data_IF_223490445905
#
_entry.id   IF_223490445905
#
_cell.length_a   1.000
_cell.length_b   1.000
_cell.length_c   1.000
_cell.angle_alpha   90.00
_cell.angle_beta   90.00
_cell.angle_gamma   90.00
#
_symmetry.space_group_name_H-M   'P 1'
#
loop_
_entity.id
_entity.type
_entity.pdbx_description
1 polymer ?
#
# COMPACT_ATOMS: atom_id res chain seq x y z
N UNK A 1 46.95 18.85 -13.16
CA UNK A 1 45.37 19.76 -12.65
C UNK A 1 43.99 19.52 -14.07
N UNK A 2 44.28 19.65 -15.33
CA UNK A 2 43.68 19.63 -16.72
C UNK A 2 42.97 18.39 -16.46
N UNK A 3 43.04 17.16 -16.34
CA UNK A 3 42.96 16.20 -16.47
C UNK A 3 42.22 15.37 -14.96
N UNK A 4 41.93 15.75 -14.19
CA UNK A 4 41.03 16.37 -13.15
C UNK A 4 40.15 16.61 -13.10
N UNK A 5 39.56 17.86 -13.58
CA UNK A 5 39.10 18.71 -14.09
C UNK A 5 37.90 18.15 -15.45
N UNK A 6 38.88 17.44 -16.31
CA UNK A 6 37.45 16.49 -17.32
C UNK A 6 37.36 15.44 -16.90
N UNK A 7 37.71 14.91 -15.86
CA UNK A 7 37.34 13.91 -15.04
C UNK A 7 36.05 14.06 -14.33
N UNK A 8 35.95 15.43 -13.35
CA UNK A 8 35.07 16.12 -12.92
C UNK A 8 33.80 16.17 -13.66
N UNK A 9 33.96 16.68 -15.28
CA UNK A 9 32.99 17.48 -16.18
C UNK A 9 32.41 15.55 -16.30
N UNK A 10 33.05 14.66 -17.08
CA UNK A 10 32.64 13.82 -17.39
C UNK A 10 31.90 12.52 -16.21
N UNK A 11 32.55 13.29 -14.85
CA UNK A 11 31.30 12.38 -14.13
C UNK A 11 30.13 13.31 -13.73
N UNK A 12 29.92 14.32 -14.12
CA UNK A 12 28.89 14.88 -14.23
C UNK A 12 27.98 14.73 -14.70
N UNK A 13 28.36 14.55 -16.06
CA UNK A 13 27.47 14.02 -17.26
C UNK A 13 26.98 12.27 -16.80
N UNK A 14 27.69 11.72 -16.05
CA UNK A 14 27.04 10.00 -15.86
C UNK A 14 26.43 10.04 -14.50
N UNK A 15 25.75 11.45 -13.92
CA UNK A 15 24.64 11.55 -13.02
C UNK A 15 23.57 11.30 -14.17
N UNK A 16 22.75 10.10 -13.99
CA UNK A 16 21.59 9.66 -14.62
C UNK A 16 20.63 10.77 -14.49
N UNK A 17 20.00 11.56 -15.15
CA UNK A 17 18.49 12.12 -15.17
C UNK A 17 17.76 11.46 -14.61
N UNK A 18 17.46 11.21 -13.35
CA UNK A 18 16.37 10.96 -12.47
C UNK A 18 15.75 12.01 -12.82
N UNK A 19 14.66 11.89 -13.31
CA UNK A 19 13.34 12.79 -13.31
C UNK A 19 13.25 12.82 -12.00
N UNK A 20 13.25 13.70 -11.75
CA UNK A 20 12.55 14.04 -10.31
C UNK A 20 11.17 13.80 -10.32
N UNK A 21 11.29 12.05 -9.36
CA UNK A 21 10.29 11.05 -9.52
C UNK A 21 9.08 12.39 -8.72
N UNK A 22 8.46 12.59 -8.73
CA UNK A 22 7.01 13.20 -8.38
C UNK A 22 6.08 11.79 -7.59
N UNK A 23 6.09 11.37 -6.70
CA UNK A 23 4.38 10.34 -6.51
C UNK A 23 3.80 10.56 -6.73
N UNK A 24 2.66 10.17 -6.95
CA UNK A 24 1.76 9.76 -7.96
C UNK A 24 0.55 9.16 -6.56
N UNK A 25 1.10 8.85 -6.06
CA UNK A 25 0.12 8.47 -4.69
C UNK A 25 0.46 8.32 -3.49
N UNK A 26 -0.03 8.21 -2.63
CA UNK A 26 0.27 8.00 -1.02
C UNK A 26 -0.62 7.25 -0.21
N UNK A 27 -0.09 7.45 1.20
CA UNK A 27 -1.18 7.43 2.57
C UNK A 27 -0.35 7.97 3.68
N UNK A 28 -1.36 8.76 4.52
CA UNK A 28 -0.78 9.42 5.29
C UNK A 28 -1.53 8.32 6.91
N UNK A 29 -0.86 7.66 7.66
CA UNK A 29 -1.49 7.06 8.61
C UNK A 29 -1.31 7.90 9.74
N UNK A 30 -2.65 8.30 10.51
CA UNK A 30 -2.72 9.35 11.54
C UNK A 30 -2.24 8.82 12.77
N UNK A 31 -2.39 9.53 14.53
CA UNK A 31 -2.31 8.91 15.45
C UNK A 31 -3.32 8.29 15.90
N UNK A 32 -4.71 7.83 14.94
CA UNK A 32 -5.50 7.49 15.62
C UNK A 32 -5.66 6.24 14.82
N UNK A 33 -5.08 6.05 14.10
CA UNK A 33 -4.40 4.80 13.18
C UNK A 33 -3.14 4.32 14.29
N UNK A 34 -2.36 5.10 14.76
CA UNK A 34 -1.21 4.21 15.57
C UNK A 34 -1.91 3.84 16.62
N UNK A 35 -2.44 4.66 17.25
CA UNK A 35 -3.21 3.71 18.62
C UNK A 35 -3.96 2.65 18.32
N UNK A 36 -4.86 2.58 17.41
CA UNK A 36 -5.43 1.47 16.71
C UNK A 36 -4.33 0.45 16.53
N UNK A 37 -3.13 0.45 16.10
CA UNK A 37 -2.46 -0.45 15.61
C UNK A 37 -1.61 -1.26 16.52
N UNK A 38 -1.39 -0.10 17.81
CA UNK A 38 -0.94 -0.37 19.36
C UNK A 38 -1.92 -1.45 20.08
N UNK A 39 -3.29 -0.89 19.75
CA UNK A 39 -4.33 -1.56 20.78
C UNK A 39 -4.21 -3.26 20.45
N UNK A 40 -4.38 -3.31 18.85
CA UNK A 40 -4.20 -4.47 18.23
C UNK A 40 -3.37 -5.54 18.23
N UNK A 41 -1.73 -4.98 18.42
CA UNK A 41 -0.62 -5.09 18.68
C UNK A 41 -0.70 -5.71 19.95
N UNK A 42 -1.53 -5.59 20.78
CA UNK A 42 -0.82 -6.01 22.53
C UNK A 42 -1.04 -7.65 22.66
N UNK A 43 -1.40 -8.30 21.98
CA UNK A 43 -1.46 -9.96 22.57
C UNK A 43 -0.29 -10.59 21.46
N UNK A 44 0.12 -9.76 20.54
CA UNK A 44 1.30 -10.22 20.16
C UNK A 44 2.52 -10.07 20.64
N UNK A 45 2.67 -8.59 21.01
CA UNK A 45 3.64 -8.29 21.65
C UNK A 45 3.46 -8.97 23.06
N UNK A 46 2.58 -9.27 24.13
CA UNK A 46 2.37 -10.48 25.38
C UNK A 46 3.01 -11.67 24.84
N UNK A 47 2.96 -12.13 23.61
CA UNK A 47 3.24 -13.93 23.18
C UNK A 47 4.66 -13.70 23.39
N UNK A 48 5.61 -12.58 22.13
CA UNK A 48 6.31 -12.88 21.96
C UNK A 48 7.42 -12.52 23.27
N UNK A 49 7.24 -11.67 24.39
CA UNK A 49 7.87 -11.39 25.41
C UNK A 49 7.21 -12.22 26.25
N UNK A 50 6.24 -13.04 26.08
CA UNK A 50 6.18 -14.54 27.15
C UNK A 50 7.20 -15.45 26.77
N UNK A 51 7.27 -15.46 25.39
CA UNK A 51 8.13 -16.70 24.95
C UNK A 51 9.32 -16.38 25.46
N UNK A 52 10.11 -15.57 25.06
CA UNK A 52 11.70 -15.42 25.67
C UNK A 52 12.06 -15.33 27.36
N UNK A 53 10.76 -14.21 27.73
CA UNK A 53 10.93 -14.26 29.93
C UNK A 53 10.66 -15.04 30.63
N UNK A 54 10.11 -16.46 29.87
CA UNK A 54 9.62 -17.27 30.54
C UNK A 54 11.01 -18.88 30.21
N UNK A 55 11.78 -18.43 28.87
CA UNK A 55 12.27 -19.54 28.67
C UNK A 55 13.66 -19.75 30.39
N UNK A 56 14.09 -21.27 29.99
CA UNK A 56 14.80 -21.68 31.20
C UNK A 56 16.45 -20.95 30.73
N UNK A 57 16.98 -20.48 31.50
CA UNK A 57 18.18 -19.65 31.27
C UNK A 57 19.01 -20.83 31.21
N UNK A 58 20.20 -21.31 29.97
CA UNK A 58 20.86 -22.28 29.58
C UNK A 58 21.54 -22.37 31.29
N UNK A 59 21.83 -23.51 31.98
CA UNK A 59 22.81 -23.69 32.80
C UNK A 59 24.36 -23.62 32.53
N UNK A 60 24.78 -22.53 32.98
CA UNK A 60 25.82 -22.20 33.08
C UNK A 60 26.76 -23.63 33.49
N UNK A 61 27.85 -23.81 32.98
CA UNK A 61 29.15 -24.56 33.00
C UNK A 61 29.49 -24.41 34.15
N UNK A 62 29.43 -23.69 34.83
CA UNK A 62 30.48 -23.32 36.34
C UNK A 62 30.33 -24.08 37.48
N UNK A 63 30.90 -25.20 37.53
CA UNK A 63 31.48 -26.38 38.46
C UNK A 63 32.11 -25.44 39.85
N UNK A 64 31.02 -24.95 41.02
CA UNK A 64 31.73 -24.47 41.78
C UNK A 64 31.17 -23.13 42.56
N UNK A 65 30.17 -22.72 42.61
CA UNK A 65 29.26 -21.99 43.80
C UNK A 65 28.00 -22.01 44.34
N UNK A 66 27.51 -22.18 45.43
CA UNK A 66 26.55 -22.56 45.44
C UNK A 66 25.41 -21.41 45.84
N UNK A 67 24.53 -22.73 45.35
CA UNK A 67 22.75 -22.58 45.13
C UNK A 67 22.47 -21.21 44.63
N UNK A 68 21.98 -21.04 43.07
CA UNK A 68 21.43 -20.01 42.84
C UNK A 68 19.96 -20.09 43.71
N UNK A 69 19.73 -19.28 43.72
CA UNK A 69 17.92 -18.79 44.43
C UNK A 69 17.30 -18.96 43.04
N UNK A 70 15.93 -20.22 43.11
CA UNK A 70 15.70 -20.53 41.73
C UNK A 70 14.39 -19.17 41.32
N UNK A 71 14.30 -18.07 41.46
CA UNK A 71 13.64 -17.41 41.00
C UNK A 71 13.45 -17.56 40.20
N UNK A 72 11.91 -17.58 39.38
CA UNK A 72 11.27 -17.44 38.17
C UNK A 72 10.27 -16.77 37.71
N UNK A 73 10.39 -16.12 36.24
CA UNK A 73 9.35 -15.49 36.34
C UNK A 73 8.00 -16.71 35.49
N UNK A 74 7.10 -16.54 36.20
CA UNK A 74 5.71 -17.32 36.03
C UNK A 74 4.99 -16.99 35.24
N UNK A 75 4.62 -15.50 35.35
CA UNK A 75 3.76 -15.03 34.20
C UNK A 75 4.05 -13.87 33.84
N UNK A 76 3.81 -13.33 32.19
CA UNK A 76 4.11 -12.10 31.60
C UNK A 76 2.58 -11.48 31.21
N UNK A 77 2.37 -10.17 31.34
CA UNK A 77 0.69 -9.84 30.99
C UNK A 77 1.69 -8.06 30.54
N UNK A 78 0.95 -7.97 28.82
CA UNK A 78 1.35 -6.51 28.70
C UNK A 78 -0.13 -5.71 29.06
N UNK A 79 0.30 -4.64 29.89
CA UNK A 79 -0.96 -3.71 30.51
C UNK A 79 -1.17 -2.60 29.54
N UNK A 80 -0.14 -2.34 28.93
CA UNK A 80 -0.26 -1.19 27.80
C UNK A 80 0.58 -1.06 26.61
N UNK A 81 0.21 -0.86 25.48
CA UNK A 81 1.59 -0.55 24.54
C UNK A 81 1.02 0.67 23.80
N UNK A 82 1.74 1.40 23.73
CA UNK A 82 1.05 3.06 22.98
C UNK A 82 2.61 3.02 21.99
N UNK A 83 2.10 3.59 21.25
CA UNK A 83 2.39 4.40 19.86
C UNK A 83 2.68 5.22 19.65
N UNK A 84 3.92 6.71 19.58
CA UNK A 84 3.61 8.24 19.24
C UNK A 84 4.36 8.54 18.80
N UNK A 85 3.67 9.78 17.94
CA UNK A 85 4.68 10.36 17.04
C UNK A 85 5.89 11.14 17.06
N UNK A 86 7.30 11.22 17.11
CA UNK A 86 8.05 11.96 17.43
C UNK A 86 8.41 12.50 16.08
N UNK A 87 7.98 14.05 16.07
CA UNK A 87 8.18 15.14 14.23
C UNK A 87 9.63 15.06 14.11
N UNK A 88 10.32 14.80 12.89
CA UNK A 88 10.73 15.07 12.06
C UNK A 88 11.73 13.88 12.65
N UNK A 89 11.83 12.91 13.50
CA UNK A 89 12.68 11.80 14.10
C UNK A 89 11.75 10.27 13.84
N UNK A 90 10.72 9.99 14.07
CA UNK A 90 9.96 8.83 14.24
C UNK A 90 9.05 8.61 15.08
N UNK A 91 8.92 7.38 15.38
CA UNK A 91 8.05 6.85 16.40
C UNK A 91 8.68 6.51 17.68
N UNK A 92 8.29 6.58 18.78
CA UNK A 92 7.97 6.27 20.09
C UNK A 92 7.00 4.96 20.83
N UNK A 93 7.84 3.42 21.01
CA UNK A 93 7.18 2.82 21.24
C UNK A 93 7.44 2.61 23.15
N UNK A 94 5.90 2.50 23.71
CA UNK A 94 6.16 2.23 25.36
C UNK A 94 5.36 1.23 25.76
N UNK A 95 5.94 -0.01 26.10
CA UNK A 95 5.57 -1.32 26.42
C UNK A 95 4.97 -1.37 27.90
N UNK A 96 4.50 -1.37 29.04
CA UNK A 96 4.32 -1.43 30.00
C UNK A 96 3.98 -3.15 30.40
N UNK A 97 4.53 -3.95 31.01
CA UNK A 97 4.63 -5.46 31.55
C UNK A 97 4.08 -5.66 32.76
N UNK A 98 2.66 -6.74 33.42
CA UNK A 98 3.96 -6.87 34.22
C UNK A 98 4.01 -8.30 34.60
N UNK A 99 4.83 -8.20 35.60
CA UNK A 99 5.82 -9.71 35.51
C UNK A 99 5.71 -10.49 37.05
N UNK A 100 5.13 -11.79 37.25
CA UNK A 100 4.78 -12.60 38.10
C UNK A 100 6.24 -13.25 38.60
N UNK A 101 6.69 -12.71 39.38
CA UNK A 101 7.83 -13.46 39.71
C UNK A 101 7.72 -13.93 41.10
N UNK A 102 8.25 -15.00 41.05
CA UNK A 102 7.96 -16.17 42.30
C UNK A 102 9.88 -16.50 43.00
N UNK A 103 10.23 -16.01 43.79
CA UNK A 103 11.57 -16.24 44.92
C UNK A 103 11.18 -17.52 45.65
N UNK A 104 11.61 -18.24 45.07
CA UNK A 104 11.41 -19.92 45.98
C UNK A 104 12.53 -19.79 47.82
N UNK A 105 11.54 -19.78 48.47
CA UNK A 105 10.24 -20.45 49.04
C UNK A 105 9.11 -19.95 49.01
N UNK A 106 9.21 -18.36 48.91
CA UNK A 106 7.89 -17.46 49.02
C UNK A 106 7.14 -17.04 47.95
N UNK A 107 6.20 -16.11 48.25
CA UNK A 107 5.12 -15.95 47.43
C UNK A 107 5.50 -15.07 46.25
N UNK A 108 4.05 -14.80 45.06
CA UNK A 108 4.60 -14.25 44.21
C UNK A 108 4.54 -13.02 44.14
N UNK A 109 5.80 -11.82 43.83
CA UNK A 109 5.59 -11.00 44.10
C UNK A 109 4.97 -10.18 42.03
N UNK A 110 4.49 -9.41 41.92
CA UNK A 110 4.28 -8.48 41.11
C UNK A 110 5.35 -7.46 40.64
N UNK A 111 5.78 -7.27 39.82
CA UNK A 111 6.45 -6.22 39.36
C UNK A 111 6.33 -5.84 37.99
N UNK A 112 6.47 -4.02 37.86
CA UNK A 112 6.29 -3.51 36.37
C UNK A 112 7.17 -3.45 36.05
N UNK A 113 7.09 -3.89 34.36
CA UNK A 113 8.49 -3.23 33.97
C UNK A 113 8.08 -2.36 32.79
N UNK A 114 8.85 -1.16 32.17
CA UNK A 114 8.56 -0.32 31.58
C UNK A 114 9.56 -0.48 30.14
N UNK A 115 9.10 0.23 29.11
CA UNK A 115 10.07 -0.48 28.05
C UNK A 115 9.65 0.84 27.09
N UNK A 116 10.75 1.35 26.84
CA UNK A 116 10.84 2.86 25.49
C UNK A 116 11.86 2.43 24.81
N UNK A 117 11.20 2.45 23.37
CA UNK A 117 11.94 2.08 21.92
C UNK A 117 11.72 3.45 21.70
N UNK A 118 12.87 4.19 20.50
CA UNK A 118 12.53 5.02 20.18
C UNK A 118 13.05 4.03 18.39
N UNK A 119 11.41 4.47 17.38
CA UNK A 119 11.67 3.77 16.10
C UNK A 119 11.72 4.59 15.37
N UNK A 120 12.47 4.05 14.37
CA UNK A 120 11.95 4.78 12.67
C UNK A 120 11.96 4.01 11.85
N UNK A 121 11.42 4.48 10.67
CA UNK A 121 11.35 3.81 8.95
C UNK A 121 12.52 3.96 8.10
N UNK A 122 13.10 3.24 7.69
CA UNK A 122 14.28 3.41 6.86
C UNK A 122 13.40 2.75 5.07
N UNK A 123 14.65 3.26 3.84
CA UNK A 123 14.37 2.59 2.95
C UNK A 123 15.33 1.72 2.58
N UNK A 124 15.22 0.69 2.76
CA UNK A 124 16.35 -0.45 2.43
C UNK A 124 16.99 -0.21 1.07
N UNK A 125 18.16 -0.37 0.25
CA UNK A 125 18.70 -0.75 -0.34
C UNK A 125 17.80 -1.70 -1.56
N UNK A 126 16.71 -1.87 -1.36
CA UNK A 126 16.27 -2.85 -2.36
C UNK A 126 14.84 -2.02 -2.28
N UNK A 127 15.08 -0.90 -2.05
CA UNK A 127 14.01 -0.19 -1.98
C UNK A 127 12.44 -0.53 -1.15
N UNK A 128 12.50 -1.32 -0.29
CA UNK A 128 11.47 -1.64 0.82
C UNK A 128 11.27 -0.76 1.83
N UNK A 129 10.16 -0.23 2.99
CA UNK A 129 10.50 0.09 3.91
C UNK A 129 10.80 -0.97 4.76
N UNK A 130 11.62 -0.85 6.05
CA UNK A 130 11.92 -1.43 7.08
C UNK A 130 11.53 -0.25 8.41
N UNK A 131 11.01 -0.73 9.53
CA UNK A 131 10.75 -0.51 10.67
C UNK A 131 12.39 -0.79 11.42
N UNK A 132 13.05 -0.10 12.10
CA UNK A 132 14.09 -0.20 12.85
C UNK A 132 14.47 0.20 14.13
N UNK A 133 14.70 -0.30 15.33
CA UNK A 133 14.82 0.65 16.67
C UNK A 133 16.36 1.36 16.76
N UNK A 134 15.94 2.66 16.91
CA UNK A 134 17.57 3.41 16.94
C UNK A 134 17.98 3.61 18.34
N UNK A 135 16.56 3.39 19.82
CA UNK A 135 17.29 3.44 20.50
C UNK A 135 16.29 3.11 21.50
N UNK A 136 16.74 1.64 22.44
CA UNK A 136 15.85 1.31 23.75
C UNK A 136 16.43 1.45 25.01
N UNK A 137 15.69 1.25 25.98
CA UNK A 137 15.84 1.34 27.40
C UNK A 137 14.58 0.94 28.28
N UNK A 138 14.71 0.02 28.99
CA UNK A 138 14.34 -0.83 29.84
C UNK A 138 14.10 -0.25 31.35
N UNK A 139 12.94 0.10 32.40
CA UNK A 139 13.17 0.56 32.99
C UNK A 139 12.25 -0.73 34.13
N UNK A 140 12.23 -0.38 35.26
CA UNK A 140 11.71 -1.58 36.38
C UNK A 140 11.04 -0.63 37.37
N UNK A 141 9.98 -1.03 37.82
CA UNK A 141 9.40 -0.73 39.04
C UNK A 141 8.83 -1.84 39.88
N UNK A 142 9.01 -2.15 41.14
CA UNK A 142 8.39 -2.61 42.08
C UNK A 142 7.18 -2.11 42.83
N UNK A 143 6.54 -2.68 42.50
CA UNK A 143 4.82 -2.56 42.84
C UNK A 143 4.72 -3.52 44.07
N UNK A 144 5.33 -2.59 45.33
CA UNK A 144 5.24 -2.84 46.91
C UNK A 144 6.36 -3.69 47.48
N UNK A 145 7.42 -3.13 47.76
CA UNK A 145 8.03 -3.74 49.08
C UNK A 145 9.44 -3.00 50.01
N UNK A 146 9.37 -2.52 50.84
CA UNK A 146 10.27 -1.40 51.43
C UNK A 146 11.65 -2.28 52.23
N UNK A 147 11.58 -3.30 51.74
CA UNK A 147 12.54 -3.99 53.07
C UNK A 147 13.15 -5.34 51.89
N UNK A 148 13.04 -5.46 50.48
CA UNK A 148 13.70 -6.25 49.87
C UNK A 148 14.42 -5.71 48.57
N UNK A 149 14.43 -4.50 48.38
CA UNK A 149 15.07 -3.57 47.33
C UNK A 149 16.30 -4.20 46.91
N UNK A 150 16.65 -4.19 47.72
CA UNK A 150 18.18 -5.06 47.00
C UNK A 150 18.84 -6.22 46.15
N UNK A 151 17.49 -7.35 46.95
CA UNK A 151 17.74 -8.52 46.08
C UNK A 151 17.29 -8.70 44.88
N UNK A 152 16.21 -8.25 44.86
CA UNK A 152 15.35 -8.68 43.29
C UNK A 152 15.81 -7.85 42.23
N UNK A 153 16.84 -6.69 42.64
CA UNK A 153 17.61 -5.62 41.45
C UNK A 153 18.62 -6.17 40.93
N UNK A 154 19.15 -7.33 42.45
CA UNK A 154 20.71 -7.96 41.97
C UNK A 154 20.27 -8.83 40.97
N UNK A 155 19.15 -9.67 40.77
CA UNK A 155 18.63 -10.53 39.64
C UNK A 155 18.67 -10.14 38.73
N UNK A 156 18.01 -8.86 38.48
CA UNK A 156 17.60 -8.69 36.70
C UNK A 156 19.10 -7.81 36.61
N UNK A 157 19.48 -6.88 37.59
CA UNK A 157 21.04 -6.45 36.93
C UNK A 157 21.81 -7.73 36.55
N UNK A 158 21.92 -8.79 36.80
CA UNK A 158 22.78 -9.97 36.69
C UNK A 158 22.65 -10.54 34.96
N UNK A 159 21.10 -10.23 34.81
CA UNK A 159 20.35 -10.78 33.55
C UNK A 159 20.54 -9.38 32.52
N UNK A 160 21.28 -8.00 32.76
CA UNK A 160 21.65 -7.16 32.43
C UNK A 160 22.94 -6.51 32.38
N UNK A 161 24.38 -7.18 33.38
CA UNK A 161 25.59 -6.96 33.88
C UNK A 161 26.39 -8.15 33.27
N UNK A 162 25.63 -9.04 32.86
CA UNK A 162 25.98 -10.15 32.03
C UNK A 162 27.11 -9.88 30.47
N UNK A 163 26.68 -8.43 30.12
CA UNK A 163 27.21 -8.32 29.08
C UNK A 163 28.15 -6.93 29.69
N UNK A 164 29.44 -7.28 29.68
CA UNK A 164 30.85 -7.06 29.95
C UNK A 164 30.95 -5.71 29.40
N UNK A 165 30.80 -4.45 30.40
CA UNK A 165 31.35 -3.50 30.01
C UNK A 165 31.36 -2.69 28.60
N UNK A 166 30.55 -2.68 27.49
CA UNK A 166 30.42 -1.56 26.40
C UNK A 166 29.54 -1.80 25.76
N UNK A 167 28.55 -0.97 25.21
CA UNK A 167 27.55 -1.14 23.82
C UNK A 167 27.02 -2.20 23.61
N UNK A 168 26.56 -2.98 24.40
CA UNK A 168 26.19 -4.21 24.54
C UNK A 168 24.29 -3.97 24.48
N UNK A 169 23.62 -4.22 23.33
CA UNK A 169 21.81 -4.25 23.62
C UNK A 169 21.29 -4.74 24.70
N UNK A 170 20.50 -4.45 25.72
CA UNK A 170 20.18 -5.24 27.38
C UNK A 170 19.37 -6.29 26.38
N UNK A 171 19.06 -8.04 26.54
CA UNK A 171 18.81 -8.86 26.46
C UNK A 171 16.66 -8.52 26.09
N UNK A 172 16.55 -7.70 26.88
CA UNK A 172 14.90 -6.85 26.72
C UNK A 172 14.84 -6.31 25.54
N UNK A 173 16.24 -5.48 25.16
CA UNK A 173 15.76 -4.48 23.58
C UNK A 173 15.84 -5.56 22.82
N UNK A 174 16.86 -6.72 22.54
CA UNK A 174 17.01 -7.65 21.56
C UNK A 174 15.62 -8.25 21.23
N UNK A 175 14.97 -8.66 22.40
CA UNK A 175 13.65 -8.70 22.55
C UNK A 175 12.59 -7.79 22.04
N UNK A 176 12.98 -6.64 22.56
CA UNK A 176 12.06 -5.77 21.47
C UNK A 176 12.20 -5.43 20.05
N UNK A 177 13.52 -5.71 19.68
CA UNK A 177 13.67 -6.20 18.24
C UNK A 177 12.86 -7.07 17.63
N UNK A 178 12.59 -8.17 18.22
CA UNK A 178 11.94 -9.35 17.40
C UNK A 178 10.73 -8.89 17.44
N UNK A 179 10.39 -7.88 18.07
CA UNK A 179 8.52 -7.89 17.52
C UNK A 179 8.86 -6.71 16.52
N UNK A 180 9.31 -6.20 16.14
CA UNK A 180 9.61 -6.07 14.43
C UNK A 180 9.57 -6.92 13.09
N UNK A 181 9.77 -7.97 13.69
CA UNK A 181 10.29 -8.94 12.74
C UNK A 181 8.68 -8.69 11.96
N UNK A 182 7.84 -9.33 12.65
CA UNK A 182 6.05 -9.80 12.02
C UNK A 182 6.04 -8.35 10.90
N UNK A 183 6.10 -6.78 11.67
CA UNK A 183 5.82 -6.08 10.87
C UNK A 183 6.44 -5.63 9.95
N UNK A 184 8.03 -5.71 9.72
CA UNK A 184 8.70 -5.62 8.67
C UNK A 184 8.72 -6.59 7.48
N UNK A 185 7.89 -8.23 7.88
CA UNK A 185 7.56 -8.79 6.94
C UNK A 185 6.87 -8.58 6.18
N UNK A 186 5.54 -8.07 7.03
CA UNK A 186 4.17 -7.07 6.41
C UNK A 186 4.45 -6.11 5.66
N UNK A 187 5.45 -5.51 6.04
CA UNK A 187 5.59 -4.15 5.29
C UNK A 187 5.97 -4.54 3.88
N UNK A 188 7.14 -5.22 3.69
CA UNK A 188 7.03 -6.19 2.01
C UNK A 188 5.72 -6.07 1.54
N UNK A 189 4.71 -6.34 1.58
CA UNK A 189 3.41 -6.41 0.84
C UNK A 189 2.97 -4.97 0.34
N UNK A 190 3.99 -4.30 0.69
CA UNK A 190 3.68 -2.73 0.22
C UNK A 190 4.01 -3.14 -0.93
N UNK A 191 5.29 -3.43 -1.57
CA UNK A 191 6.32 -3.18 -2.88
C UNK A 191 5.21 -4.46 -4.05
N UNK A 192 4.69 -5.25 -2.79
CA UNK A 192 4.33 -6.64 -3.93
C UNK A 192 3.59 -6.21 -5.20
N UNK A 193 3.62 -7.17 -6.10
CA UNK A 193 3.03 -6.89 -7.78
C UNK A 193 1.11 -7.16 -7.73
N UNK A 194 0.77 -6.46 -8.03
CA UNK A 194 -1.14 -6.47 -8.01
C UNK A 194 -1.42 -6.71 -9.30
N UNK A 195 -2.62 -7.69 -9.42
CA UNK A 195 -3.03 -8.26 -11.09
C UNK A 195 -3.92 -6.75 -11.47
N UNK A 196 -3.76 -6.21 -12.82
CA UNK A 196 -4.94 -5.45 -12.71
C UNK A 196 -5.77 -6.10 -13.84
N UNK A 197 -5.32 -6.46 -14.86
CA UNK A 197 -6.02 -7.52 -15.64
C UNK A 197 -5.19 -8.56 -16.04
N UNK A 198 -5.57 -9.83 -16.54
CA UNK A 198 -4.80 -10.90 -16.44
C UNK A 198 -3.03 -10.58 -17.67
N UNK A 199 -3.15 -9.50 -18.11
CA UNK A 199 -1.84 -9.05 -18.85
C UNK A 199 -0.98 -7.72 -18.31
N UNK A 200 -1.85 -6.88 -16.94
CA UNK A 200 -1.21 -5.83 -16.52
C UNK A 200 -1.38 -6.25 -14.80
N UNK A 201 -0.07 -5.60 -14.80
CA UNK A 201 0.30 -5.69 -13.20
C UNK A 201 0.76 -4.55 -12.67
N UNK A 202 0.68 -4.12 -11.55
CA UNK A 202 0.79 -3.00 -10.69
C UNK A 202 1.57 -3.14 -9.51
N UNK A 203 2.63 -2.31 -9.62
CA UNK A 203 3.02 -2.15 -8.25
C UNK A 203 3.50 -0.71 -7.74
N UNK A 204 3.78 -0.40 -6.54
CA UNK A 204 3.90 0.98 -5.66
C UNK A 204 4.91 0.58 -4.91
N UNK A 205 6.21 1.53 -5.17
CA UNK A 205 7.34 1.51 -4.50
C UNK A 205 7.28 2.69 -3.68
N UNK A 206 8.06 2.73 -2.93
CA UNK A 206 8.56 3.93 -2.24
C UNK A 206 9.30 4.91 -2.66
N UNK A 207 9.17 6.27 -3.23
CA UNK A 207 10.62 6.81 -3.16
C UNK A 207 11.30 7.49 -2.31
N UNK A 208 10.92 7.55 -0.95
CA UNK A 208 12.15 8.03 0.16
C UNK A 208 11.33 6.90 1.08
N UNK A 209 12.30 7.28 2.55
CA UNK A 209 11.33 6.97 3.88
C UNK A 209 10.39 8.17 4.49
N UNK A 210 9.83 7.61 5.08
CA UNK A 210 8.39 7.97 5.60
C UNK A 210 8.84 9.52 5.93
N UNK A 211 7.72 10.38 6.41
CA UNK A 211 7.68 11.44 7.11
C UNK A 211 6.88 11.97 8.36
N UNK A 212 7.86 11.67 9.20
CA UNK A 212 7.05 12.05 10.71
C UNK A 212 6.63 13.52 10.72
N UNK A 213 5.05 13.76 10.66
CA UNK A 213 4.54 14.80 11.30
C UNK A 213 3.47 15.01 12.04
N UNK A 214 2.89 15.78 13.08
CA UNK A 214 1.99 16.16 13.75
C UNK A 214 0.63 15.12 13.14
N UNK A 215 0.66 15.60 11.99
CA UNK A 215 -0.94 15.14 11.26
C UNK A 215 -0.55 13.84 11.00
N UNK A 216 0.56 12.87 11.36
CA UNK A 216 0.84 11.47 11.17
C UNK A 216 2.17 10.78 10.02
N UNK A 217 1.91 9.74 10.05
CA UNK A 217 3.29 9.60 9.12
C UNK A 217 3.14 9.13 7.85
N UNK A 218 3.89 9.91 6.74
CA UNK A 218 3.41 10.23 5.77
C UNK A 218 4.34 9.29 4.32
N UNK A 219 3.58 8.36 3.85
CA UNK A 219 4.38 7.68 2.96
C UNK A 219 3.91 8.12 1.41
N UNK A 220 5.17 8.33 0.63
CA UNK A 220 5.13 8.87 -0.62
C UNK A 220 5.22 7.46 -2.26
N UNK A 221 4.49 7.34 -2.30
CA UNK A 221 4.17 5.90 -3.39
C UNK A 221 4.55 6.45 -5.13
N UNK A 222 5.05 5.50 -5.63
CA UNK A 222 5.40 6.19 -7.27
C UNK A 222 4.49 4.27 -7.92
N UNK A 223 3.53 4.52 -9.05
CA UNK A 223 3.47 3.14 -9.44
C UNK A 223 4.19 3.11 -10.37
N UNK A 224 4.48 1.86 -10.48
CA UNK A 224 5.00 1.17 -12.39
C UNK A 224 4.18 -0.25 -12.35
N UNK A 225 3.68 -0.22 -14.06
CA UNK A 225 3.50 -0.92 -14.31
C UNK A 225 3.66 -2.08 -15.60
N UNK A 226 3.68 -2.96 -15.33
CA UNK A 226 3.96 -4.44 -16.08
C UNK A 226 3.13 -4.78 -17.34
N UNK A 227 3.56 -4.87 -18.47
CA UNK A 227 2.59 -5.24 -19.76
C UNK A 227 3.18 -7.09 -19.90
N UNK A 228 2.54 -8.09 -19.96
CA UNK A 228 3.23 -9.06 -20.24
C UNK A 228 4.94 -9.52 -19.85
N UNK A 229 4.43 -9.03 -18.55
CA UNK A 229 5.77 -9.21 -17.73
C UNK A 229 6.93 -8.43 -18.03
N UNK A 230 6.73 -7.57 -18.84
CA UNK A 230 8.06 -6.01 -19.23
C UNK A 230 7.16 -4.58 -18.57
N UNK A 231 8.04 -4.26 -18.31
CA UNK A 231 8.44 -2.41 -17.43
C UNK A 231 7.25 -1.88 -18.54
N UNK A 232 6.57 -0.91 -18.67
CA UNK A 232 6.16 -0.03 -19.71
C UNK A 232 6.20 1.47 -19.59
N UNK A 233 6.76 2.06 -20.32
CA UNK A 233 7.29 3.67 -20.03
C UNK A 233 5.85 4.49 -19.81
N UNK A 234 6.00 5.09 -18.68
CA UNK A 234 4.56 5.96 -18.33
C UNK A 234 4.70 6.93 -18.94
N UNK A 235 3.64 7.54 -18.91
CA UNK A 235 3.36 9.04 -19.32
C UNK A 235 4.19 10.26 -18.36
N UNK A 236 4.96 11.32 -18.71
CA UNK A 236 5.39 12.15 -17.85
C UNK A 236 4.18 13.08 -17.36
N UNK A 237 4.07 12.93 -15.70
CA UNK A 237 3.13 14.24 -15.26
C UNK A 237 3.56 15.55 -16.21
N UNK A 238 2.66 16.30 -16.01
CA UNK A 238 2.80 17.67 -16.31
C UNK A 238 3.25 18.54 -15.25
N UNK A 239 2.68 18.05 -14.48
CA UNK A 239 2.67 18.88 -12.84
C UNK A 239 3.20 17.40 -11.75
N UNK A 240 4.09 18.18 -11.09
CA UNK A 240 4.21 17.42 -9.88
C UNK A 240 3.50 17.16 -8.73
N UNK A 241 2.89 16.09 -8.37
CA UNK A 241 2.20 15.57 -6.95
C UNK A 241 2.86 15.55 -6.00
N UNK A 242 2.11 16.61 -4.71
CA UNK A 242 2.47 16.72 -3.57
C UNK A 242 1.60 15.62 -2.38
N UNK A 243 2.23 15.04 -1.08
CA UNK A 243 0.66 14.53 -0.56
C UNK A 243 0.22 15.63 0.30
N UNK A 244 -1.42 15.91 0.07
CA UNK A 244 -2.15 16.80 0.43
C UNK A 244 -2.15 16.71 1.74
N UNK A 245 -2.07 17.61 2.91
CA UNK A 245 -1.92 17.65 4.32
C UNK A 245 -3.48 17.68 4.95
N UNK A 246 -3.57 16.84 5.74
CA UNK A 246 -4.82 16.61 6.24
C UNK A 246 -5.35 17.53 7.36
N UNK A 247 -6.34 17.95 7.48
CA UNK A 247 -7.22 18.41 8.79
C UNK A 247 -6.28 18.09 10.06
N UNK A 248 -6.07 18.73 10.81
CA UNK A 248 -5.24 18.24 11.96
C UNK A 248 -6.15 17.06 13.00
N UNK A 249 -7.31 17.17 12.52
CA UNK A 249 -8.53 16.43 13.29
C UNK A 249 -9.44 15.70 12.30
N UNK A 250 -8.53 14.70 11.37
CA UNK A 250 -9.09 13.63 10.40
C UNK A 250 -9.70 12.40 11.80
N UNK A 251 -10.68 11.34 11.89
CA UNK A 251 -11.30 10.79 12.43
C UNK A 251 -10.76 9.31 11.57
N UNK A 252 -10.37 9.43 10.76
CA UNK A 252 -9.99 8.33 9.88
C UNK A 252 -8.68 7.55 10.40
N UNK A 253 -7.88 6.52 10.43
CA UNK A 253 -7.21 5.72 10.68
C UNK A 253 -5.85 6.01 9.60
N UNK A 254 -6.26 5.91 8.41
CA UNK A 254 -5.57 6.26 7.05
C UNK A 254 -6.05 7.11 6.08
N UNK A 255 -5.50 7.68 5.60
CA UNK A 255 -5.70 8.76 4.37
C UNK A 255 -4.76 8.07 3.11
N UNK A 256 -5.27 7.68 2.03
CA UNK A 256 -5.31 7.10 0.93
C UNK A 256 -5.48 8.62 0.21
N UNK A 257 -4.12 9.01 -0.67
CA UNK A 257 -4.07 10.22 -2.00
C UNK A 257 -3.74 9.54 -3.48
N UNK A 258 -4.18 9.79 -4.47
CA UNK A 258 -4.03 9.61 -5.63
C UNK A 258 -4.64 10.72 -7.07
N UNK A 259 -2.92 10.92 -7.67
CA UNK A 259 -3.03 12.09 -8.82
C UNK A 259 -3.86 11.45 -9.39
N UNK A 260 -4.44 12.64 -10.45
CA UNK A 260 -4.63 12.50 -11.97
C UNK A 260 -3.92 11.79 -12.54
N UNK A 261 -2.46 11.46 -12.38
CA UNK A 261 -1.88 11.09 -12.89
C UNK A 261 -1.48 9.66 -12.58
N UNK A 262 -1.77 9.30 -11.57
CA UNK A 262 -2.08 7.51 -11.56
C UNK A 262 -2.89 6.97 -12.02
N UNK A 263 -4.00 7.69 -12.30
CA UNK A 263 -5.59 7.25 -12.81
C UNK A 263 -5.04 7.35 -14.24
N UNK A 264 -4.30 8.44 -14.79
CA UNK A 264 -3.88 8.40 -16.19
C UNK A 264 -2.97 7.59 -16.67
N UNK A 265 -1.86 7.17 -15.84
CA UNK A 265 -1.05 5.92 -16.14
C UNK A 265 -1.88 4.64 -15.89
N UNK A 266 -2.65 4.22 -15.01
CA UNK A 266 -3.42 2.72 -14.76
C UNK A 266 -4.15 2.82 -16.14
N UNK A 267 -5.02 3.43 -16.86
CA UNK A 267 -5.53 3.79 -18.26
C UNK A 267 -4.39 3.35 -19.38
N UNK A 268 -3.64 4.08 -19.58
CA UNK A 268 -2.55 3.96 -20.04
C UNK A 268 -2.16 2.33 -20.37
N UNK A 269 -1.55 2.31 -19.04
CA UNK A 269 -1.36 0.47 -18.67
C UNK A 269 -2.28 -0.38 -19.25
N UNK A 270 -3.36 -0.12 -18.83
CA UNK A 270 -4.85 -0.90 -19.77
C UNK A 270 -4.59 -0.81 -21.25
N UNK A 271 -4.30 0.04 -21.77
CA UNK A 271 -4.25 0.26 -23.43
C UNK A 271 -3.21 -0.23 -23.90
N UNK A 272 -2.01 -0.36 -23.22
CA UNK A 272 -1.19 -0.65 -23.51
C UNK A 272 -1.11 -2.70 -23.54
N UNK A 273 -2.07 -2.82 -22.76
CA UNK A 273 -2.44 -4.30 -22.51
C UNK A 273 -3.22 -4.87 -23.36
N UNK A 274 -3.93 -3.96 -24.64
CA UNK A 274 -5.11 -4.39 -25.43
C UNK A 274 -6.30 -4.38 -24.66
N UNK A 275 -6.18 -4.07 -23.43
CA UNK A 275 -7.48 -4.92 -22.47
C UNK A 275 -8.63 -3.41 -23.19
N UNK A 276 -8.42 -2.66 -23.58
CA UNK A 276 -9.75 -1.71 -24.35
C UNK A 276 -9.75 -1.96 -25.96
N UNK A 277 -9.29 -2.74 -26.46
CA UNK A 277 -9.93 -3.33 -28.05
C UNK A 277 -10.80 -3.69 -28.36
N UNK A 278 -12.33 -2.94 -28.38
CA UNK A 278 -13.59 -3.44 -28.57
C UNK A 278 -13.95 -3.44 -30.14
N UNK A 279 -14.89 -4.98 -30.15
CA UNK A 279 -15.29 -4.72 -31.37
C UNK A 279 -16.93 -4.58 -30.87
N UNK A 280 -18.14 -4.22 -31.55
CA UNK A 280 -19.08 -3.80 -30.97
C UNK A 280 -19.70 -4.05 -31.93
N UNK A 281 -21.24 -4.80 -31.55
CA UNK A 281 -22.22 -5.62 -32.77
C UNK A 281 -23.19 -4.16 -33.15
N UNK A 282 -23.73 -3.78 -34.20
CA UNK A 282 -24.56 -2.96 -34.64
C UNK A 282 -26.42 -3.58 -34.49
N UNK A 283 -27.12 -3.42 -34.49
CA UNK A 283 -28.36 -4.02 -34.60
C UNK A 283 -28.05 -3.82 -36.40
N UNK A 284 -27.42 -2.59 -36.84
CA UNK A 284 -27.77 -2.88 -38.26
C UNK A 284 -27.15 -3.42 -39.40
N UNK A 285 -27.44 -3.29 -40.57
CA UNK A 285 -27.44 -4.07 -41.31
C UNK A 285 -26.81 -3.52 -42.46
N UNK A 286 -26.44 -3.99 -43.47
CA UNK A 286 -25.55 -3.58 -44.94
C UNK A 286 -26.62 -2.91 -45.78
N UNK A 287 -27.91 -3.38 -45.47
CA UNK A 287 -29.20 -2.85 -46.33
C UNK A 287 -30.06 -1.50 -45.63
N UNK A 288 -29.49 -1.62 -44.42
CA UNK A 288 -30.27 -0.40 -43.28
C UNK A 288 -29.45 0.41 -43.66
N UNK A 289 -28.31 0.81 -43.96
CA UNK A 289 -26.99 1.64 -43.93
C UNK A 289 -27.26 2.21 -45.44
N UNK A 290 -27.35 1.66 -46.49
CA UNK A 290 -27.21 1.75 -48.00
C UNK A 290 -27.74 3.03 -48.20
N UNK A 291 -29.48 3.05 -47.82
CA UNK A 291 -29.92 4.85 -47.97
C UNK A 291 -29.58 6.25 -47.65
N UNK A 292 -27.73 5.45 -46.59
CA UNK A 292 -27.40 7.17 -46.10
C UNK A 292 -25.99 6.61 -46.85
N UNK A 293 -25.30 6.18 -47.56
CA UNK A 293 -24.00 5.46 -47.77
C UNK A 293 -24.63 5.05 -49.53
N UNK A 294 -24.81 5.70 -50.15
CA UNK A 294 -25.36 5.09 -51.32
C UNK A 294 -24.57 4.17 -51.92
N UNK A 295 -22.74 4.40 -52.30
CA UNK A 295 -21.99 3.17 -52.17
C UNK A 295 -22.01 1.71 -51.96
N UNK A 296 -22.95 1.61 -50.67
CA UNK A 296 -22.85 0.65 -50.32
C UNK A 296 -23.97 -0.51 -51.09
N UNK A 297 -24.95 -0.28 -51.73
CA UNK A 297 -25.30 -1.08 -52.25
C UNK A 297 -24.50 -1.87 -53.61
N UNK A 298 -23.77 -1.04 -53.79
CA UNK A 298 -22.76 -1.58 -54.91
C UNK A 298 -21.60 -2.75 -54.52
N UNK A 299 -20.98 -2.59 -53.28
CA UNK A 299 -20.08 -2.66 -52.55
C UNK A 299 -20.39 -4.23 -51.58
N UNK A 300 -21.78 -4.32 -51.33
CA UNK A 300 -22.09 -5.63 -50.55
C UNK A 300 -23.51 -5.70 -50.87
N UNK A 301 -23.73 -6.88 -52.02
CA UNK A 301 -25.00 -7.32 -53.17
C UNK A 301 -25.38 -8.25 -51.84
N UNK A 302 -25.02 -8.83 -50.70
CA UNK A 302 -25.61 -9.56 -50.06
C UNK A 302 -25.79 -8.53 -48.95
N UNK A 303 -26.88 -8.80 -47.38
CA UNK A 303 -27.34 -8.17 -46.34
C UNK A 303 -26.21 -8.67 -45.52
N UNK A 304 -25.29 -7.64 -44.99
CA UNK A 304 -24.87 -8.14 -43.89
C UNK A 304 -24.80 -7.54 -42.57
N UNK A 305 -24.14 -7.52 -41.66
CA UNK A 305 -24.15 -7.58 -40.19
C UNK A 305 -23.37 -6.35 -40.21
N UNK A 306 -23.62 -5.39 -39.81
CA UNK A 306 -22.94 -3.90 -39.89
C UNK A 306 -21.57 -4.28 -38.08
N UNK A 307 -20.38 -4.20 -38.35
CA UNK A 307 -19.80 -4.24 -37.08
C UNK A 307 -19.22 -3.34 -36.64
N UNK A 308 -19.10 -2.36 -35.69
CA UNK A 308 -17.74 -1.58 -35.14
C UNK A 308 -16.73 -1.85 -34.41
N UNK A 309 -15.30 -1.68 -34.59
CA UNK A 309 -14.18 -1.78 -34.55
C UNK A 309 -13.68 -0.13 -33.99
N UNK A 310 -13.30 -0.04 -32.51
CA UNK A 310 -13.11 1.17 -31.82
C UNK A 310 -11.52 1.17 -31.79
N UNK A 311 -10.93 1.62 -32.03
CA UNK A 311 -9.57 1.47 -30.99
C UNK A 311 -9.14 3.52 -30.68
N UNK A 312 -8.06 3.44 -29.79
CA UNK A 312 -8.37 4.34 -29.49
C UNK A 312 -7.16 5.73 -30.54
N UNK A 313 -6.89 6.37 -30.63
CA UNK A 313 -6.21 7.23 -31.62
C UNK A 313 -5.43 7.94 -31.07
N UNK A 314 -5.09 7.85 -29.21
CA UNK A 314 -4.31 8.65 -28.75
C UNK A 314 -4.70 8.29 -27.34
N UNK A 315 -3.37 8.13 -26.52
CA UNK A 315 -3.17 7.94 -24.99
C UNK A 315 -4.40 8.80 -24.26
N UNK A 316 -5.39 7.37 -23.37
CA UNK A 316 -6.38 8.61 -22.79
C UNK A 316 -6.03 8.92 -21.86
N UNK A 317 -6.60 9.89 -21.19
CA UNK A 317 -6.40 10.75 -19.99
C UNK A 317 -7.75 10.78 -19.00
N UNK A 318 -7.30 10.73 -17.87
CA UNK A 318 -8.61 10.78 -16.50
C UNK A 318 -8.24 12.17 -16.27
N UNK A 319 -9.30 13.47 -16.45
CA UNK A 319 -9.50 14.98 -15.56
C UNK A 319 -9.96 14.45 -14.31
N UNK A 320 -9.81 14.94 -13.27
CA UNK A 320 -10.11 15.45 -11.57
C UNK A 320 -10.55 16.65 -11.72
N UNK A 321 -11.85 17.27 -11.73
CA UNK A 321 -12.54 18.18 -10.96
C UNK A 321 -12.94 17.95 -9.86
N UNK A 322 -13.15 19.01 -8.75
CA UNK A 322 -13.82 18.86 -7.70
C UNK A 322 -15.05 18.27 -7.45
N UNK A 323 -15.24 17.02 -6.93
CA UNK A 323 -16.39 16.34 -7.08
C UNK A 323 -16.68 15.48 -8.21
N UNK A 324 -15.85 15.50 -9.33
CA UNK A 324 -15.93 14.89 -10.91
C UNK A 324 -14.76 14.17 -10.97
N UNK A 325 -14.82 13.28 -11.58
CA UNK A 325 -13.80 12.33 -12.43
C UNK A 325 -14.32 11.80 -13.79
N UNK A 326 -13.47 12.14 -14.96
CA UNK A 326 -14.18 12.36 -16.46
C UNK A 326 -13.02 10.90 -17.14
N UNK A 327 -12.94 10.32 -17.78
CA UNK A 327 -11.98 9.48 -18.63
C UNK A 327 -12.66 10.59 -20.27
N UNK A 328 -11.50 11.09 -21.00
CA UNK A 328 -11.02 11.65 -21.78
C UNK A 328 -10.75 10.23 -22.65
N UNK A 329 -11.92 10.18 -24.08
CA UNK A 329 -11.65 9.05 -24.87
C UNK A 329 -11.32 9.64 -26.18
N UNK A 330 -10.46 9.79 -27.14
CA UNK A 330 -10.15 9.78 -28.34
C UNK A 330 -9.93 8.84 -29.02
N UNK A 331 -11.29 8.49 -29.77
CA UNK A 331 -11.55 6.90 -30.59
C UNK A 331 -11.80 7.25 -31.59
N UNK A 332 -10.89 6.27 -32.65
CA UNK A 332 -11.52 5.69 -33.98
C UNK A 332 -12.26 4.65 -34.46
N UNK A 333 -13.03 4.48 -34.86
CA UNK A 333 -14.37 3.96 -35.31
C UNK A 333 -14.81 3.40 -36.53
N UNK A 334 -14.39 2.33 -36.82
CA UNK A 334 -13.95 1.80 -38.01
C UNK A 334 -15.46 1.14 -38.43
N UNK A 335 -16.08 1.03 -39.02
CA UNK A 335 -17.90 0.79 -39.31
C UNK A 335 -17.63 -0.25 -40.37
N UNK A 336 -17.83 -1.28 -40.46
CA UNK A 336 -17.63 -2.22 -41.43
C UNK A 336 -18.50 -3.40 -41.54
N UNK A 337 -18.92 -4.33 -42.41
CA UNK A 337 -19.67 -5.46 -42.90
C UNK A 337 -18.50 -6.30 -41.88
N UNK A 338 -19.22 -7.38 -41.32
CA UNK A 338 -19.20 -9.04 -40.44
C UNK A 338 -19.31 -9.85 -41.34
N UNK A 339 -18.28 -10.47 -42.21
CA UNK A 339 -18.18 -11.47 -42.58
C UNK A 339 -17.61 -11.94 -44.23
N UNK A 340 -16.31 -12.68 -44.41
CA UNK A 340 -15.68 -13.89 -43.86
C UNK A 340 -14.66 -12.54 -42.72
N UNK A 341 -14.40 -11.49 -43.27
CA UNK A 341 -13.40 -10.91 -42.49
C UNK A 341 -13.73 -9.19 -42.38
N UNK A 342 -13.33 -8.37 -41.53
CA UNK A 342 -14.12 -6.97 -41.29
C UNK A 342 -13.68 -6.27 -42.51
N UNK A 343 -14.54 -5.75 -43.18
CA UNK A 343 -14.31 -5.03 -44.34
C UNK A 343 -14.84 -3.63 -43.68
N UNK A 344 -14.03 -2.52 -43.32
CA UNK A 344 -14.32 -1.12 -43.36
C UNK A 344 -14.78 0.08 -44.21
N UNK A 345 -16.04 0.71 -44.70
CA UNK A 345 -16.19 1.12 -45.36
C UNK A 345 -16.34 2.49 -45.18
N UNK A 346 -16.56 2.53 -43.43
CA UNK A 346 -16.81 4.31 -42.69
C UNK A 346 -15.46 4.42 -41.98
N UNK A 347 -15.24 4.73 -41.64
CA UNK A 347 -14.13 5.55 -40.49
C UNK A 347 -14.69 6.96 -39.95
N UNK A 348 -14.85 6.91 -38.42
CA UNK A 348 -15.39 8.02 -37.98
C UNK A 348 -14.06 8.24 -36.23
N UNK A 349 -14.36 9.38 -36.79
CA UNK A 349 -13.25 9.98 -35.41
C UNK A 349 -14.61 10.12 -34.35
N UNK A 350 -14.37 9.45 -32.78
CA UNK A 350 -14.87 9.84 -32.14
C UNK A 350 -14.29 10.73 -30.78
N UNK A 351 -14.53 11.64 -30.17
CA UNK A 351 -14.22 12.39 -29.22
C UNK A 351 -15.16 12.83 -28.09
N UNK A 352 -15.13 11.70 -27.00
CA UNK A 352 -16.12 11.53 -26.00
C UNK A 352 -15.16 11.81 -24.65
N UNK A 353 -16.31 11.75 -23.71
CA UNK A 353 -16.11 11.91 -22.19
C UNK A 353 -16.73 11.23 -21.51
N UNK A 354 -16.64 9.97 -20.52
CA UNK A 354 -17.20 8.98 -19.72
C UNK A 354 -16.87 9.57 -18.12
N UNK A 355 -18.12 9.71 -17.74
CA UNK A 355 -17.92 9.90 -16.28
C UNK A 355 -17.54 8.63 -15.74
N UNK A 356 -16.91 9.23 -14.41
CA UNK A 356 -16.09 8.27 -14.02
C UNK A 356 -16.86 8.18 -12.74
N UNK A 357 -16.92 6.81 -11.97
CA UNK A 357 -17.49 6.60 -10.55
C UNK A 357 -16.43 6.18 -9.60
N UNK A 358 -15.68 6.86 -8.62
CA UNK A 358 -15.18 5.54 -7.64
C UNK A 358 -15.65 5.46 -6.48
N UNK A 359 -15.52 3.84 -6.02
CA UNK A 359 -15.58 3.64 -5.03
C UNK A 359 -14.42 2.45 -4.10
N UNK A 360 -14.41 2.03 -2.58
CA UNK A 360 -13.61 1.04 -2.56
C UNK A 360 -14.04 -0.02 -1.92
N UNK A 361 -13.64 -1.14 -1.89
CA UNK A 361 -14.49 -2.25 -1.69
C UNK A 361 -13.18 -3.30 -0.60
N UNK A 362 -13.06 -3.67 0.31
CA UNK A 362 -12.10 -4.27 1.36
C UNK A 362 -10.36 -3.26 0.80
N UNK A 363 -10.01 -3.64 0.03
CA UNK A 363 -8.75 -2.81 -0.35
C UNK A 363 -8.80 -3.20 -1.62
N UNK A 364 -9.57 -2.74 -2.71
CA UNK A 364 -9.66 -2.51 -3.88
C UNK A 364 -10.26 -1.26 -4.40
N UNK A 365 -9.85 -0.65 -4.87
CA UNK A 365 -10.75 0.59 -5.69
C UNK A 365 -11.25 0.43 -6.76
N UNK A 366 -12.64 0.07 -6.88
CA UNK A 366 -13.69 0.16 -8.15
C UNK A 366 -14.14 1.68 -9.08
N UNK A 367 -13.66 1.37 -10.71
CA UNK A 367 -13.65 2.50 -10.59
C UNK A 367 -15.04 2.11 -12.29
N UNK A 368 -15.83 2.51 -12.44
CA UNK A 368 -17.04 2.45 -13.13
C UNK A 368 -17.40 3.95 -13.92
N UNK A 369 -17.92 3.37 -15.21
CA UNK A 369 -18.32 4.83 -16.59
C UNK A 369 -19.54 4.80 -16.61
N UNK A 370 -20.99 4.94 -15.88
CA UNK A 370 -22.14 4.48 -16.25
C UNK A 370 -22.54 5.42 -17.55
N UNK A 371 -22.13 6.69 -17.82
CA UNK A 371 -22.93 7.51 -18.94
C UNK A 371 -21.19 8.03 -20.09
N UNK A 372 -22.04 7.90 -21.13
CA UNK A 372 -20.74 9.24 -22.18
C UNK A 372 -22.37 10.08 -22.75
N UNK A 373 -21.74 11.11 -22.94
CA UNK A 373 -22.49 11.66 -23.86
C UNK A 373 -22.09 12.19 -25.56
N UNK A 374 -23.19 12.04 -26.43
CA UNK A 374 -22.59 11.57 -27.66
C UNK A 374 -23.95 11.57 -28.10
N UNK A 375 -24.29 12.55 -29.39
CA UNK A 375 -26.02 13.00 -30.52
C UNK A 375 -25.49 12.57 -32.06
N UNK A 376 -25.84 11.42 -32.38
CA UNK A 376 -25.81 11.15 -33.97
C UNK A 376 -26.35 9.67 -34.49
N UNK A 377 -25.99 9.14 -35.81
CA UNK A 377 -26.84 8.12 -36.32
C UNK A 377 -26.09 6.57 -35.44
N UNK A 378 -24.65 6.51 -35.29
CA UNK A 378 -23.96 5.47 -34.70
C UNK A 378 -23.49 5.68 -33.36
N UNK A 379 -23.53 6.62 -32.82
CA UNK A 379 -23.60 7.09 -31.52
C UNK A 379 -24.37 6.31 -30.70
N UNK A 380 -25.69 5.85 -30.78
CA UNK A 380 -26.35 6.08 -29.35
C UNK A 380 -25.57 4.39 -29.17
N UNK A 381 -25.39 3.50 -30.04
CA UNK A 381 -24.47 2.11 -30.41
C UNK A 381 -23.57 2.44 -29.39
N UNK A 382 -22.78 3.21 -29.62
CA UNK A 382 -21.18 3.76 -29.13
C UNK A 382 -21.67 4.28 -27.97
N UNK A 383 -22.46 4.90 -27.76
CA UNK A 383 -22.90 5.55 -26.32
C UNK A 383 -22.88 4.34 -25.32
N UNK A 384 -23.17 3.87 -25.37
CA UNK A 384 -23.83 2.25 -24.83
C UNK A 384 -22.72 1.71 -24.65
N UNK A 385 -22.31 1.02 -25.43
CA UNK A 385 -21.18 -0.23 -25.73
C UNK A 385 -20.20 0.19 -25.61
N UNK A 386 -19.03 1.31 -25.69
CA UNK A 386 -18.10 1.96 -25.48
C UNK A 386 -17.78 1.56 -23.60
N UNK A 387 -18.76 2.47 -23.03
CA UNK A 387 -18.95 2.47 -21.57
C UNK A 387 -18.83 1.15 -21.15
N UNK A 388 -19.56 0.28 -21.63
CA UNK A 388 -20.26 -0.94 -21.21
C UNK A 388 -18.92 -1.97 -21.58
N UNK A 389 -18.02 -2.10 -22.16
CA UNK A 389 -17.11 -2.96 -22.45
C UNK A 389 -15.61 -2.31 -21.65
N UNK A 390 -15.76 -1.15 -21.74
CA UNK A 390 -14.21 -0.69 -20.38
C UNK A 390 -14.89 -0.99 -19.19
N UNK A 391 -16.60 -0.93 -18.43
CA UNK A 391 -16.84 -1.34 -17.24
C UNK A 391 -16.40 -3.27 -16.97
N UNK A 392 -16.73 -3.52 -18.03
CA UNK A 392 -15.76 -5.18 -18.04
C UNK A 392 -14.36 -5.40 -17.89
N UNK A 393 -13.74 -4.19 -18.12
CA UNK A 393 -12.47 -4.32 -17.56
C UNK A 393 -12.12 -3.59 -16.05
N UNK A 394 -12.87 -2.73 -15.94
CA UNK A 394 -12.56 -1.83 -14.60
C UNK A 394 -13.33 -2.38 -13.45
N UNK A 395 -14.75 -3.64 -13.50
CA UNK A 395 -15.13 -4.16 -12.75
C UNK A 395 -14.64 -4.79 -11.58
N UNK A 396 -13.13 -5.84 -11.65
CA UNK A 396 -12.37 -6.00 -11.46
C UNK A 396 -11.97 -5.24 -10.02
N UNK A 397 -11.49 -3.92 -10.80
CA UNK A 397 -10.73 -3.07 -9.38
C UNK A 397 -9.56 -3.04 -9.55
N UNK A 398 -8.90 -2.38 -9.09
CA UNK A 398 -7.25 -1.79 -8.58
C UNK A 398 -6.91 -2.02 -7.86
N UNK A 399 -6.21 -2.93 -6.95
CA UNK A 399 -5.87 -3.15 -5.44
C UNK A 399 -4.83 -1.91 -4.74
N UNK A 400 -5.77 -1.42 -4.14
CA UNK A 400 -4.93 -0.39 -3.21
C UNK A 400 -3.71 -0.39 -2.54
N UNK A 401 -2.63 0.45 -2.32
CA UNK A 401 -1.06 0.12 -1.47
C UNK A 401 -1.67 -0.23 0.39
N UNK A 402 -2.06 -1.30 0.65
CA UNK A 402 -1.87 -2.02 1.50
C UNK A 402 -1.65 -2.89 2.38
N UNK A 403 -1.79 -3.10 3.63
CA UNK A 403 -0.63 -4.32 4.64
C UNK A 403 -1.44 -5.39 4.35
N UNK A 404 -1.04 -6.68 4.27
CA UNK A 404 -1.78 -8.10 4.32
C UNK A 404 -2.69 -8.60 5.05
N UNK A 405 -2.11 -7.89 6.16
CA UNK A 405 -2.79 -8.46 7.94
C UNK A 405 -4.42 -7.34 7.67
N UNK A 406 -4.41 -6.44 7.24
CA UNK A 406 -5.60 -5.51 7.24
C UNK A 406 -6.74 -5.19 6.13
N UNK A 407 -7.71 -4.37 6.57
CA UNK A 407 -8.58 -4.48 5.22
C UNK A 407 -9.06 -3.01 5.59
N UNK A 408 -9.25 -2.17 4.85
CA UNK A 408 -10.44 -1.48 4.74
C UNK A 408 -11.98 -1.41 5.21
N UNK A 409 -11.68 0.23 5.99
CA UNK A 409 -13.68 0.02 6.62
C UNK A 409 -13.86 1.47 6.63
N UNK A 410 -15.13 2.47 7.10
CA UNK A 410 -15.35 3.52 6.96
C UNK A 410 -14.70 4.12 6.06
N UNK A 411 -14.99 3.78 4.67
CA UNK A 411 -14.24 4.22 3.31
C UNK A 411 -14.77 5.88 3.10
N UNK A 412 -14.33 6.42 2.58
CA UNK A 412 -14.99 8.04 2.21
C UNK A 412 -14.03 8.08 1.01
N UNK A 413 -14.76 8.17 -0.26
CA UNK A 413 -14.09 8.60 -1.43
C UNK A 413 -14.50 9.84 -1.61
N UNK A 414 -13.18 11.44 -1.64
CA UNK A 414 -13.53 12.53 -2.12
C UNK A 414 -12.46 12.98 -3.22
N UNK A 415 -13.38 13.36 -4.17
CA UNK A 415 -12.79 13.96 -5.41
C UNK A 415 -12.36 15.25 -5.48
N UNK A 416 -10.83 15.41 -5.52
CA UNK A 416 -10.58 17.42 -5.42
C UNK A 416 -10.03 17.51 -7.24
N UNK A 417 -10.06 18.45 -7.22
CA UNK A 417 -9.26 19.13 -8.12
C UNK A 417 -7.58 18.22 -8.26
N UNK A 418 -7.32 17.44 -9.81
CA UNK A 418 -6.14 16.92 -9.62
C UNK A 418 -5.49 15.77 -9.23
N UNK A 419 -6.82 15.64 -8.20
CA UNK A 419 -5.86 14.12 -6.92
C UNK A 419 -7.41 13.68 -6.26
N UNK A 420 -7.44 12.45 -5.91
CA UNK A 420 -8.59 11.57 -4.70
C UNK A 420 -8.42 11.26 -3.85
N UNK A 421 -8.98 11.76 -2.53
CA UNK A 421 -8.56 10.72 -1.17
C UNK A 421 -9.72 10.12 -0.69
N UNK A 422 -8.96 8.80 -0.13
CA UNK A 422 -9.62 7.76 0.63
C UNK A 422 -9.37 8.08 2.06
N UNK A 423 -9.82 8.39 2.68
CA UNK A 423 -9.97 8.50 3.82
C UNK A 423 -10.77 7.09 4.56
N UNK A 424 -10.08 6.20 5.71
CA UNK A 424 -10.74 5.17 5.91
C UNK A 424 -10.08 4.65 7.24
N UNK A 425 -10.82 3.86 7.90
CA UNK A 425 -10.66 2.78 8.64
C UNK A 425 -9.64 1.70 8.55
N UNK A 426 -8.72 0.94 9.34
CA UNK A 426 -7.82 -0.01 9.49
C UNK A 426 -9.13 -1.20 10.09
N UNK A 427 -9.06 -2.34 9.52
CA UNK A 427 -9.72 -3.33 10.65
C UNK A 427 -8.45 -4.72 10.34
N UNK A 428 -8.34 -5.19 11.58
CA UNK A 428 -7.43 -6.44 11.21
C UNK A 428 -7.80 -7.49 11.35
N UNK A 429 -7.30 -8.33 10.34
CA UNK A 429 -8.20 -9.50 9.61
C UNK A 429 -7.79 -10.72 10.90
N UNK A 430 -8.42 -11.82 11.44
CA UNK A 430 -8.01 -12.80 11.72
C UNK A 430 -7.28 -13.63 10.52
N UNK A 431 -6.50 -13.94 10.99
CA UNK A 431 -5.70 -15.02 10.72
C UNK A 431 -6.71 -16.04 10.88
N UNK A 432 -7.39 -16.38 9.99
CA UNK A 432 -8.19 -18.35 10.05
C UNK A 432 -6.90 -18.86 9.69
N UNK A 433 -6.55 -20.03 11.06
CA UNK A 433 -5.62 -20.88 10.73
C UNK A 433 -5.46 -21.68 9.90
N UNK A 434 -4.18 -21.78 8.95
CA UNK A 434 -4.26 -22.82 8.15
C UNK A 434 -4.84 -24.01 8.30
N UNK A 435 -6.05 -24.78 7.36
CA UNK A 435 -6.87 -25.91 7.61
C UNK A 435 -5.35 -26.79 7.24
N UNK A 436 -4.55 -27.67 8.05
CA UNK A 436 -3.89 -28.59 7.76
C UNK A 436 -4.85 -29.66 7.72
N UNK A 437 -4.39 -29.90 6.23
CA UNK A 437 -4.84 -30.99 5.06
C UNK A 437 -3.91 -32.05 6.07
N UNK A 438 -4.30 -32.80 6.82
CA UNK A 438 -3.54 -34.19 6.81
C UNK A 438 -4.19 -34.92 5.33
N UNK A 439 -3.34 -35.56 4.68
CA UNK A 439 -3.16 -36.50 3.97
C UNK A 439 -2.43 -37.39 4.87
#
# INVERSE_FOLDING_TARGET
MAKLRTLSILLSLLVPVHSTRSPDCGGILTPLGLSYFAEVSKPHAETVLRQDLLAPAVPDLLVGSTKPSRTQINSVKVTELSLSLVPDSGLRLSVDVDLGITPAPSTTKVTRLSIRADLHVEMNPEGNLEVVTSACKPTMEEVQSTEERERSILWFSLLWDLGNGGKEETEVCLEVSKLLLSPNEELISLTAQFPVSPSCQLQYLPLAAPVFSEQGITISLQTTFQVAGMAIPLPVSPVPFNMPELASSSPAHLTLAFSEHFFSSLFFALEMAGAFNMTILSPLTTATVAPKITQMGSLFPEDLPVVLQAVFRSSTRVVLEEGKAALKLLLTVHVGAGSPAFQSFLSVNVDMSAGLLLSVTNTRMIISAPDALLEELFLPTIRTEVPAQINVVLSEGVVLPHISSFTYTNINVVIHKDYVLVPCNLQLQERTGAQTTVG
#
